data_IF_332417525029
#
_entry.id   IF_332417525029
#
_cell.length_a   1.000
_cell.length_b   1.000
_cell.length_c   1.000
_cell.angle_alpha   90.00
_cell.angle_beta   90.00
_cell.angle_gamma   90.00
#
_symmetry.space_group_name_H-M   'P 1'
#
loop_
_entity.id
_entity.type
_entity.pdbx_description
1 polymer ?
#
# COMPACT_ATOMS: atom_id res chain seq x y z
N UNK A 1 18.17 11.01 -1.10
CA UNK A 1 19.13 12.18 -0.29
C UNK A 1 17.92 13.17 0.03
N UNK A 2 18.31 13.60 1.20
CA UNK A 2 17.44 14.87 1.53
C UNK A 2 16.36 14.58 1.42
N UNK A 3 15.74 13.65 2.12
CA UNK A 3 14.18 13.49 2.15
C UNK A 3 13.98 13.52 3.50
N UNK A 4 12.57 14.91 3.92
CA UNK A 4 11.91 15.19 5.42
C UNK A 4 10.56 14.46 4.84
N UNK A 5 10.02 13.51 5.61
CA UNK A 5 8.69 13.27 5.15
C UNK A 5 7.90 12.90 6.43
N UNK A 6 7.09 13.31 6.92
CA UNK A 6 5.94 12.69 7.79
C UNK A 6 4.70 12.63 7.37
N UNK A 7 4.37 11.52 7.99
CA UNK A 7 3.32 10.42 7.55
C UNK A 7 2.25 10.74 8.98
N UNK A 8 1.08 11.38 8.93
CA UNK A 8 0.06 11.71 10.51
C UNK A 8 -0.98 10.14 10.08
N UNK A 9 -1.84 10.48 11.16
CA UNK A 9 -2.62 9.15 11.22
C UNK A 9 -4.10 9.78 9.98
N UNK A 10 -4.50 8.92 9.15
CA UNK A 10 -5.29 9.31 8.50
C UNK A 10 -5.18 9.88 7.14
N UNK A 11 -3.54 10.33 7.11
CA UNK A 11 -3.24 11.12 5.74
C UNK A 11 -3.08 10.42 4.83
N UNK A 12 -3.69 11.19 3.53
CA UNK A 12 -3.84 10.44 2.11
C UNK A 12 -2.56 10.97 1.41
N UNK A 13 -1.66 10.06 0.90
CA UNK A 13 -0.53 10.50 0.31
C UNK A 13 -0.53 10.13 -0.98
N UNK A 14 0.06 10.56 -1.78
CA UNK A 14 0.66 10.15 -3.44
C UNK A 14 2.26 10.32 -3.18
N UNK A 15 2.77 9.32 -3.38
CA UNK A 15 4.06 9.22 -3.53
C UNK A 15 4.18 9.15 -5.34
N UNK A 16 4.79 10.19 -5.82
CA UNK A 16 4.70 10.42 -7.07
C UNK A 16 6.43 10.30 -7.76
N UNK A 17 7.00 9.91 -8.79
CA UNK A 17 7.99 9.85 -9.52
C UNK A 17 8.25 9.24 -10.30
N UNK A 18 9.12 9.60 -11.48
CA UNK A 18 9.24 8.56 -12.66
C UNK A 18 10.24 6.95 -12.79
N UNK A 19 10.72 6.08 -13.18
CA UNK A 19 11.02 4.98 -13.20
C UNK A 19 12.39 5.83 -12.91
N UNK A 20 13.22 4.96 -11.78
CA UNK A 20 14.81 4.70 -11.35
C UNK A 20 14.36 6.55 -10.14
N UNK A 21 13.55 6.94 -9.87
CA UNK A 21 13.40 8.13 -9.34
C UNK A 21 13.67 7.78 -7.56
N UNK A 22 13.97 6.30 -7.39
CA UNK A 22 14.17 6.10 -5.82
C UNK A 22 12.77 5.62 -5.19
N UNK A 23 11.65 5.60 -5.36
CA UNK A 23 10.33 5.14 -4.67
C UNK A 23 10.56 3.66 -3.89
N UNK A 24 11.25 2.70 -4.87
CA UNK A 24 11.35 1.45 -4.51
C UNK A 24 12.11 1.35 -3.03
N UNK A 25 13.14 2.38 -2.84
CA UNK A 25 14.08 2.49 -2.27
C UNK A 25 13.81 3.02 -0.74
N UNK A 26 12.32 4.22 -0.77
CA UNK A 26 12.15 4.67 0.41
C UNK A 26 10.83 3.74 1.00
N UNK A 27 10.42 2.96 -0.12
CA UNK A 27 9.56 2.15 0.36
C UNK A 27 10.11 1.02 1.25
N UNK A 28 11.50 0.46 0.68
CA UNK A 28 11.78 -0.12 1.76
C UNK A 28 12.26 0.19 3.22
N UNK A 29 12.68 1.86 3.31
CA UNK A 29 13.21 2.27 4.50
C UNK A 29 11.56 2.10 5.05
N UNK A 30 10.33 2.46 4.52
CA UNK A 30 9.39 2.50 5.07
C UNK A 30 8.91 1.53 5.81
N UNK A 31 8.91 0.64 5.17
CA UNK A 31 8.79 -1.00 5.39
C UNK A 31 9.93 -1.60 6.47
N UNK A 32 10.73 -1.04 6.55
CA UNK A 32 12.11 -1.34 7.61
C UNK A 32 12.52 -3.01 7.34
N UNK A 33 12.78 -2.87 5.64
CA UNK A 33 13.33 -3.74 4.95
C UNK A 33 15.12 -3.29 5.06
N UNK A 34 15.12 -2.07 4.69
CA UNK A 34 16.76 -1.48 4.70
C UNK A 34 16.71 -0.42 5.43
N UNK A 35 17.39 0.27 5.91
CA UNK A 35 18.34 1.11 7.62
C UNK A 35 18.12 2.40 6.36
N UNK A 36 17.89 3.15 6.57
CA UNK A 36 18.58 4.72 6.14
C UNK A 36 19.74 4.85 6.06
N UNK A 37 20.73 4.95 4.94
CA UNK A 37 22.15 5.65 5.17
C UNK A 37 22.60 6.82 6.06
N UNK A 38 21.61 7.48 6.27
CA UNK A 38 22.02 8.92 7.10
C UNK A 38 20.69 9.47 7.40
N UNK A 39 20.60 9.99 8.27
CA UNK A 39 19.53 10.58 8.64
C UNK A 39 18.24 9.68 9.90
N UNK A 40 17.82 10.70 10.25
CA UNK A 40 16.45 10.10 11.30
C UNK A 40 15.28 9.16 10.61
N UNK A 41 15.46 8.08 10.80
CA UNK A 41 14.11 7.42 10.67
C UNK A 41 13.02 7.31 11.73
N UNK A 42 11.81 7.62 12.12
CA UNK A 42 10.98 7.21 13.40
C UNK A 42 9.88 6.57 12.76
N UNK A 43 9.53 5.86 12.77
CA UNK A 43 8.28 4.50 12.61
C UNK A 43 7.41 4.55 13.33
N UNK A 44 6.34 4.64 13.93
CA UNK A 44 5.20 4.75 14.65
C UNK A 44 6.13 4.89 16.11
N UNK A 45 7.12 6.26 16.46
CA UNK A 45 7.39 6.28 18.01
C UNK A 45 8.99 5.11 17.91
N UNK A 46 9.01 4.29 16.77
CA UNK A 46 10.53 3.54 17.30
C UNK A 46 11.40 3.98 16.09
N UNK A 47 12.58 4.07 17.01
CA UNK A 47 14.00 4.41 15.72
C UNK A 47 14.86 3.42 15.60
N UNK A 48 14.91 2.98 14.10
CA UNK A 48 16.50 1.76 14.40
C UNK A 48 17.63 2.08 14.87
N UNK A 49 18.11 0.83 15.92
CA UNK A 49 19.22 1.10 16.64
C UNK A 49 18.94 1.42 18.14
N UNK A 50 17.72 2.13 18.19
CA UNK A 50 17.07 2.17 19.49
C UNK A 50 16.52 1.41 20.72
N UNK A 51 16.73 1.10 21.78
CA UNK A 51 15.91 0.65 22.50
C UNK A 51 14.36 0.15 22.22
N UNK A 52 13.99 -0.67 22.17
CA UNK A 52 12.58 -1.27 21.29
C UNK A 52 12.34 -1.30 20.19
N UNK A 53 13.37 -1.14 19.29
CA UNK A 53 12.90 -0.88 17.84
C UNK A 53 12.93 -2.31 17.23
N UNK A 54 12.18 -2.76 16.39
CA UNK A 54 12.28 -4.46 16.07
C UNK A 54 11.27 -4.02 14.63
N UNK A 55 12.17 -4.75 13.09
CA UNK A 55 11.78 -3.88 12.07
C UNK A 55 10.64 -5.03 12.18
N UNK A 56 10.34 -6.29 12.85
CA UNK A 56 8.71 -6.86 12.66
C UNK A 56 7.90 -6.23 12.75
N UNK A 57 8.01 -5.81 14.52
CA UNK A 57 7.07 -5.23 14.93
C UNK A 57 6.48 -3.75 14.27
N UNK A 58 7.32 -3.11 13.64
CA UNK A 58 7.20 -2.21 12.56
C UNK A 58 6.52 -2.88 11.43
N UNK A 59 6.17 -3.68 10.94
CA UNK A 59 5.49 -4.04 9.51
C UNK A 59 4.39 -5.20 10.16
N UNK A 60 4.71 -4.85 11.50
CA UNK A 60 2.78 -4.87 11.55
C UNK A 60 1.60 -3.92 11.76
N UNK A 61 2.14 -2.75 11.61
CA UNK A 61 1.41 -1.92 11.39
C UNK A 61 1.40 -0.99 10.33
N UNK A 62 2.10 -1.82 9.15
CA UNK A 62 1.72 -1.84 7.45
C UNK A 62 0.98 -2.81 6.74
N UNK A 63 0.36 -2.48 6.39
CA UNK A 63 -0.38 -3.11 5.00
C UNK A 63 0.62 -3.13 3.52
N UNK A 64 1.10 -3.86 3.22
CA UNK A 64 1.83 -3.62 1.82
C UNK A 64 1.18 -4.41 0.98
N UNK A 65 1.21 -3.41 -0.04
CA UNK A 65 0.28 -4.23 -1.60
C UNK A 65 1.41 -3.84 -2.93
N UNK A 66 1.93 -4.63 -3.50
CA UNK A 66 3.14 -4.81 -4.03
C UNK A 66 3.08 -6.14 -5.39
N UNK A 67 2.66 -5.69 -6.77
CA UNK A 67 3.47 -7.17 -7.60
C UNK A 67 4.01 -8.07 -7.33
N UNK A 68 5.21 -7.82 -6.80
CA UNK A 68 6.53 -8.57 -6.35
C UNK A 68 5.72 -9.96 -5.27
N UNK A 69 4.89 -8.70 -3.85
CA UNK A 69 4.08 -9.66 -2.65
C UNK A 69 3.15 -10.70 -3.68
N UNK A 70 2.49 -10.22 -4.12
CA UNK A 70 1.37 -11.61 -5.65
C UNK A 70 2.12 -12.50 -6.05
N UNK A 71 3.11 -12.52 -6.97
CA UNK A 71 4.03 -13.37 -7.39
C UNK A 71 4.35 -14.44 -6.39
N UNK A 72 4.39 -13.98 -5.11
CA UNK A 72 4.81 -15.41 -4.23
C UNK A 72 4.11 -16.38 -3.73
N UNK A 73 2.74 -15.89 -4.38
CA UNK A 73 1.53 -16.79 -3.59
C UNK A 73 1.41 -17.87 -5.07
N UNK A 74 0.99 -19.19 -4.77
CA UNK A 74 0.62 -20.04 -5.79
C UNK A 74 -0.48 -20.13 -6.63
N UNK A 75 -0.59 -19.87 -7.50
CA UNK A 75 -1.83 -20.50 -8.30
C UNK A 75 -3.17 -21.25 -7.57
N UNK A 76 -2.66 -22.31 -7.32
CA UNK A 76 -3.54 -22.84 -6.38
C UNK A 76 -3.90 -22.77 -4.89
N UNK A 77 -3.93 -21.76 -4.77
CA UNK A 77 -4.19 -21.36 -3.05
C UNK A 77 -5.66 -20.59 -3.30
N UNK A 78 -6.44 -20.71 -2.20
CA UNK A 78 -7.48 -19.82 -2.19
C UNK A 78 -7.68 -18.70 -1.83
N UNK A 79 -8.42 -18.13 -2.64
CA UNK A 79 -8.55 -16.46 -2.25
C UNK A 79 -8.67 -15.80 -0.72
N UNK A 80 -9.71 -16.88 -0.33
CA UNK A 80 -10.06 -16.56 1.15
C UNK A 80 -8.57 -17.04 1.92
N UNK A 81 -7.96 -17.45 1.80
CA UNK A 81 -6.28 -18.35 2.35
C UNK A 81 -5.39 -17.53 1.99
N UNK A 82 -5.32 -16.96 1.24
CA UNK A 82 -4.65 -15.84 0.92
C UNK A 82 -4.87 -14.25 1.31
N UNK A 83 -6.57 -13.74 1.72
CA UNK A 83 -6.43 -12.54 2.18
C UNK A 83 -6.11 -13.16 4.01
N UNK A 84 -6.70 -14.54 4.25
CA UNK A 84 -6.31 -14.76 5.77
C UNK A 84 -5.03 -14.71 6.28
N UNK A 85 -4.05 -14.97 5.00
CA UNK A 85 -2.28 -15.00 5.56
C UNK A 85 -1.47 -13.35 5.91
N UNK A 86 -2.58 -12.77 5.46
CA UNK A 86 -2.41 -10.87 6.01
C UNK A 86 -2.49 -10.87 7.89
N UNK A 87 -3.21 -11.30 8.09
CA UNK A 87 -3.18 -11.85 9.65
C UNK A 87 -1.63 -11.97 10.10
N UNK A 88 -1.06 -12.51 10.10
CA UNK A 88 -0.23 -13.43 9.93
C UNK A 88 1.46 -12.84 9.77
N UNK A 89 0.85 -11.71 8.63
CA UNK A 89 1.97 -11.54 7.72
C UNK A 89 3.18 -12.53 7.41
N UNK A 90 2.48 -13.76 6.99
CA UNK A 90 3.03 -14.99 6.11
C UNK A 90 2.82 -14.96 4.62
N UNK A 91 3.24 -16.14 3.93
CA UNK A 91 2.48 -16.56 2.35
C UNK A 91 1.92 -17.67 3.06
N UNK A 92 0.72 -18.09 2.35
CA UNK A 92 0.43 -18.68 3.13
C UNK A 92 -0.18 -19.08 4.88
N UNK A 93 -1.12 -20.00 4.58
CA UNK A 93 -1.62 -20.06 6.26
C UNK A 93 -1.13 -21.32 6.21
N UNK A 94 -0.74 -21.91 7.40
CA UNK A 94 -0.14 -22.21 8.17
C UNK A 94 -0.32 -23.14 9.79
N UNK A 95 -1.56 -22.39 10.37
CA UNK A 95 -2.15 -22.57 11.67
C UNK A 95 -3.67 -22.92 11.49
N UNK A 96 -4.11 -23.62 12.88
CA UNK A 96 -5.43 -23.42 12.60
C UNK A 96 -6.42 -21.71 12.88
N UNK A 97 -7.17 -21.41 12.19
CA UNK A 97 -7.86 -20.36 12.17
C UNK A 97 -9.21 -20.12 12.88
N UNK A 98 -9.26 -19.23 13.35
CA UNK A 98 -10.47 -19.14 14.70
C UNK A 98 -11.46 -18.32 13.65
N UNK A 99 -13.04 -18.29 13.79
CA UNK A 99 -13.79 -18.21 13.22
C UNK A 99 -14.17 -16.75 12.86
N UNK A 100 -12.97 -15.43 13.90
CA UNK A 100 -13.11 -14.45 14.19
C UNK A 100 -11.98 -14.20 13.11
N UNK A 101 -11.41 -14.66 13.02
CA UNK A 101 -10.37 -14.62 11.60
C UNK A 101 -10.64 -14.51 10.04
N UNK A 102 -11.52 -15.55 10.31
CA UNK A 102 -12.09 -16.21 8.77
C UNK A 102 -13.36 -15.44 8.25
N UNK A 103 -14.03 -14.70 9.47
CA UNK A 103 -15.14 -13.90 9.12
C UNK A 103 -14.94 -12.41 8.94
N UNK A 104 -13.88 -11.95 9.37
CA UNK A 104 -13.00 -10.84 8.96
C UNK A 104 -12.60 -10.95 7.66
N UNK A 105 -11.99 -11.63 7.06
CA UNK A 105 -11.95 -12.43 5.87
C UNK A 105 -12.58 -12.07 4.68
N UNK A 106 -13.95 -13.05 4.73
CA UNK A 106 -15.05 -12.45 4.49
C UNK A 106 -15.63 -11.40 4.46
N UNK A 107 -15.68 -10.05 5.39
CA UNK A 107 -15.97 -8.97 5.23
C UNK A 107 -15.01 -8.17 4.66
N UNK A 108 -13.58 -8.28 4.20
CA UNK A 108 -12.83 -7.50 3.69
C UNK A 108 -12.98 -7.90 2.03
N UNK A 109 -13.05 -8.99 2.23
CA UNK A 109 -13.72 -9.52 0.39
C UNK A 109 -14.69 -8.83 0.32
N UNK A 110 -15.85 -8.78 1.01
CA UNK A 110 -17.34 -8.04 0.61
C UNK A 110 -16.51 -6.12 0.55
N UNK A 111 -15.99 -5.84 1.21
CA UNK A 111 -15.35 -4.96 1.45
C UNK A 111 -15.06 -4.21 -0.41
N UNK A 112 -13.89 -5.33 -0.43
CA UNK A 112 -13.28 -4.88 -2.15
C UNK A 112 -13.86 -5.02 -2.93
N UNK A 113 -15.37 -5.91 -2.73
CA UNK A 113 -16.27 -6.25 -4.07
C UNK A 113 -15.70 -7.64 -4.60
N UNK A 114 -15.11 -8.78 -3.85
CA UNK A 114 -15.18 -9.67 -4.59
C UNK A 114 -15.30 -10.96 -3.62
N UNK A 115 -16.09 -11.14 -3.06
CA UNK A 115 -16.87 -12.03 -1.58
C UNK A 115 -17.12 -13.54 -2.57
N UNK A 116 -17.83 -13.16 -3.95
CA UNK A 116 -18.60 -14.57 -4.33
C UNK A 116 -16.68 -14.96 -5.07
N UNK A 117 -15.58 -14.53 -4.72
CA UNK A 117 -14.80 -15.61 -5.42
C UNK A 117 -13.94 -15.70 -4.47
N UNK A 118 -14.29 -16.21 -3.34
CA UNK A 118 -13.86 -16.29 -2.11
C UNK A 118 -12.99 -17.93 -1.80
N UNK A 119 -13.71 -18.58 -2.39
CA UNK A 119 -13.45 -20.12 -2.11
C UNK A 119 -13.02 -20.80 -4.11
N UNK A 120 -12.60 -20.05 -5.04
CA UNK A 120 -11.73 -19.34 -6.06
C UNK A 120 -9.93 -19.59 -5.76
N UNK A 121 -9.46 -20.22 -6.59
CA UNK A 121 -8.49 -20.23 -6.62
C UNK A 121 -7.59 -19.19 -7.13
N UNK A 122 -6.51 -18.14 -6.77
CA UNK A 122 -5.98 -16.93 -6.86
C UNK A 122 -5.53 -16.92 -8.32
N UNK A 123 -5.28 -18.17 -9.00
CA UNK A 123 -4.22 -18.33 -10.58
C UNK A 123 -5.77 -17.82 -11.78
N UNK A 124 -7.18 -18.16 -11.28
CA UNK A 124 -8.14 -17.73 -12.13
C UNK A 124 -8.72 -16.37 -11.72
N UNK A 125 -8.37 -15.73 -11.29
CA UNK A 125 -8.60 -13.93 -11.00
C UNK A 125 -7.80 -13.24 -12.39
N UNK A 126 -8.58 -12.22 -12.35
CA UNK A 126 -7.80 -11.14 -13.55
C UNK A 126 -7.26 -10.53 -12.75
N UNK A 127 -6.01 -9.76 -13.09
CA UNK A 127 -5.05 -8.51 -12.54
C UNK A 127 -5.91 -8.17 -11.62
N UNK A 128 -6.99 -7.23 -11.99
CA UNK A 128 -7.79 -6.11 -11.06
C UNK A 128 -7.73 -7.22 -9.98
N UNK A 129 -8.45 -8.32 -9.97
CA UNK A 129 -9.49 -9.09 -8.79
C UNK A 129 -8.01 -9.39 -8.07
N UNK A 130 -7.39 -9.98 -8.38
CA UNK A 130 -5.98 -9.76 -7.72
C UNK A 130 -5.18 -8.89 -7.00
N UNK A 131 -5.70 -8.06 -7.39
CA UNK A 131 -5.04 -6.85 -6.91
C UNK A 131 -6.00 -6.53 -5.30
N UNK A 132 -7.55 -6.99 -5.94
CA UNK A 132 -8.30 -6.39 -5.21
C UNK A 132 -8.51 -7.17 -3.52
N UNK A 133 -7.60 -8.68 -3.75
CA UNK A 133 -7.43 -9.73 -2.97
C UNK A 133 -6.23 -9.55 -2.09
N UNK A 134 -5.06 -8.69 -2.90
CA UNK A 134 -3.79 -8.54 -2.52
C UNK A 134 -4.92 -6.95 -1.09
N UNK A 135 -5.12 -6.28 -1.34
CA UNK A 135 -5.89 -5.48 -0.62
C UNK A 135 -6.11 -5.83 0.50
N UNK A 136 -7.36 -6.70 0.36
CA UNK A 136 -8.17 -7.27 1.51
C UNK A 136 -6.83 -8.07 2.56
N UNK A 137 -6.02 -8.59 2.03
CA UNK A 137 -4.82 -9.42 2.59
C UNK A 137 -4.13 -8.34 3.73
N UNK A 138 -3.71 -6.80 2.64
CA UNK A 138 -2.88 -6.06 3.42
C UNK A 138 -3.58 -5.41 4.82
N UNK A 139 -5.07 -5.40 4.72
CA UNK A 139 -6.15 -4.98 5.77
C UNK A 139 -6.42 -5.81 6.86
N UNK A 140 -5.96 -7.10 6.75
CA UNK A 140 -6.71 -8.26 7.32
C UNK A 140 -5.53 -7.95 8.92
N UNK A 141 -4.44 -7.34 8.94
CA UNK A 141 -3.24 -7.10 9.89
C UNK A 141 -3.53 -5.63 10.60
N UNK A 142 -4.69 -5.13 9.98
CA UNK A 142 -5.57 -4.13 10.71
C UNK A 142 -4.44 -2.58 11.15
N UNK A 143 -3.67 -2.33 10.01
CA UNK A 143 -2.50 -1.52 9.33
C UNK A 143 -3.21 -0.11 9.95
N UNK A 144 -1.65 0.58 10.64
CA UNK A 144 -2.37 2.04 10.60
C UNK A 144 -1.76 2.94 9.16
N UNK A 145 -0.68 2.39 8.67
CA UNK A 145 -0.04 2.61 6.93
C UNK A 145 -0.63 1.65 5.72
N UNK A 146 -1.36 2.14 4.64
CA UNK A 146 -1.54 1.11 3.90
C UNK A 146 -0.61 1.06 3.01
N UNK A 147 0.44 0.99 2.24
CA UNK A 147 1.03 0.93 1.09
C UNK A 147 0.70 0.59 -0.22
N UNK A 148 0.21 0.86 -1.30
CA UNK A 148 0.45 0.70 -2.24
C UNK A 148 1.27 1.08 -3.54
N UNK A 149 2.00 0.14 -3.90
CA UNK A 149 2.99 0.17 -4.81
C UNK A 149 3.17 -0.45 -5.98
N UNK A 150 2.28 1.02 -6.83
CA UNK A 150 1.91 0.61 -8.23
C UNK A 150 0.56 0.09 -8.64
N UNK A 151 -0.74 0.21 -7.89
CA UNK A 151 -1.03 -1.12 -7.61
C UNK A 151 -1.47 -0.87 -8.85
N UNK A 152 -1.99 -0.32 -9.96
CA UNK A 152 -3.15 0.46 -10.96
C UNK A 152 -1.72 -0.39 -12.08
N UNK A 153 -1.23 -0.88 -11.93
CA UNK A 153 0.05 -1.27 -13.32
C UNK A 153 -0.55 -2.29 -13.42
N UNK A 154 -0.34 -2.23 -15.37
CA UNK A 154 -1.38 -3.53 -16.18
C UNK A 154 -2.89 -3.57 -15.71
N UNK A 155 -3.49 -2.87 -15.26
CA UNK A 155 -4.47 -2.44 -14.94
C UNK A 155 -5.33 -1.86 -16.74
N UNK A 156 -6.48 -2.72 -17.22
CA UNK A 156 -7.10 -1.69 -17.94
C UNK A 156 -7.92 -0.42 -17.62
N UNK A 157 -8.59 0.45 -18.33
CA UNK A 157 -9.38 1.36 -17.60
C UNK A 157 -10.36 0.89 -16.55
N UNK A 158 -11.46 0.38 -16.97
CA UNK A 158 -12.59 -0.50 -16.26
C UNK A 158 -12.16 -0.79 -15.16
N UNK A 159 -11.14 -1.78 -14.78
CA UNK A 159 -10.46 -2.28 -13.56
C UNK A 159 -9.54 -1.73 -12.57
N UNK A 160 -8.93 -0.35 -12.97
CA UNK A 160 -8.48 1.06 -12.36
C UNK A 160 -9.30 1.98 -12.11
N UNK A 161 -10.53 2.01 -12.47
CA UNK A 161 -11.27 2.95 -11.94
C UNK A 161 -11.75 2.04 -10.81
N UNK A 162 -12.41 1.04 -11.06
CA UNK A 162 -12.85 -0.52 -9.86
C UNK A 162 -12.02 -0.02 -8.93
N UNK A 163 -10.75 -0.05 -8.72
CA UNK A 163 -9.53 -0.78 -7.87
C UNK A 163 -9.62 1.59 -7.22
N UNK A 164 -9.68 2.43 -7.96
CA UNK A 164 -9.80 3.87 -7.80
C UNK A 164 -10.96 4.23 -6.22
N UNK A 165 -12.31 3.94 -6.83
CA UNK A 165 -13.42 3.81 -6.16
C UNK A 165 -13.21 2.69 -4.97
N UNK A 166 -12.72 1.74 -4.79
CA UNK A 166 -12.39 0.75 -3.83
C UNK A 166 -11.69 1.64 -3.03
N UNK A 167 -10.22 2.61 -3.29
CA UNK A 167 -9.47 3.19 -2.30
C UNK A 167 -10.29 4.35 -1.58
N UNK A 168 -11.06 5.06 -2.11
CA UNK A 168 -11.97 6.18 -2.05
C UNK A 168 -13.25 5.40 -1.17
N UNK A 169 -13.90 4.15 -0.86
CA UNK A 169 -14.69 3.70 -0.08
C UNK A 169 -13.73 3.12 0.93
N UNK A 170 -12.49 2.95 1.04
CA UNK A 170 -11.41 2.43 1.95
C UNK A 170 -10.94 4.01 3.01
N UNK A 171 -11.44 5.16 2.42
CA UNK A 171 -10.28 6.05 3.05
C UNK A 171 -11.89 6.83 3.58
N UNK A 172 -12.77 6.61 3.39
CA UNK A 172 -14.55 6.79 4.16
C UNK A 172 -14.60 5.46 5.18
N UNK A 173 -14.43 4.82 4.68
CA UNK A 173 -14.59 3.37 5.89
C UNK A 173 -13.71 3.64 6.93
N UNK A 174 -12.35 3.80 6.57
CA UNK A 174 -11.28 3.90 7.91
C UNK A 174 -10.43 5.05 7.86
N UNK A 175 -11.01 6.21 8.39
CA UNK A 175 -10.50 7.86 7.92
C UNK A 175 -9.20 7.90 8.79
N UNK A 176 -9.22 6.86 9.83
CA UNK A 176 -7.57 7.02 10.30
C UNK A 176 -6.59 6.12 10.18
N UNK A 177 -6.64 5.54 8.98
CA UNK A 177 -5.77 4.79 8.47
C UNK A 177 -4.98 5.49 7.00
N UNK A 178 -3.30 5.82 7.39
CA UNK A 178 -3.26 6.14 6.34
C UNK A 178 -2.74 5.78 5.35
N UNK A 179 -3.18 6.27 4.00
CA UNK A 179 -2.54 5.57 2.96
C UNK A 179 -1.52 6.72 2.36
N UNK A 180 -0.53 5.13 1.52
CA UNK A 180 0.39 6.02 0.41
C UNK A 180 0.29 5.41 -0.69
N UNK A 181 0.12 5.74 -1.88
CA UNK A 181 -0.46 5.41 -3.16
C UNK A 181 0.86 5.79 -4.13
N UNK A 182 1.34 4.59 -4.39
CA UNK A 182 2.69 5.08 -5.45
C UNK A 182 2.37 5.29 -6.79
N UNK A 183 2.66 5.72 -7.63
CA UNK A 183 2.52 5.61 -9.15
C UNK A 183 3.30 7.19 -9.73
N UNK A 184 3.52 6.59 -11.29
CA UNK A 184 4.42 7.11 -12.21
C UNK A 184 3.38 7.82 -12.90
N UNK A 185 1.81 8.09 -12.64
CA UNK A 185 0.78 8.28 -13.79
C UNK A 185 -0.32 9.25 -12.93
N UNK A 186 -0.48 10.59 -13.57
CA UNK A 186 -1.17 11.31 -12.41
C UNK A 186 -2.37 11.17 -12.68
N UNK A 187 -3.28 10.42 -13.81
CA UNK A 187 -4.26 9.96 -14.10
C UNK A 187 -4.75 9.01 -13.24
N UNK A 188 -3.65 8.89 -12.26
CA UNK A 188 -4.52 8.07 -11.22
C UNK A 188 -4.64 8.63 -9.88
N UNK A 189 -4.11 9.81 -9.70
CA UNK A 189 -4.45 10.95 -8.43
C UNK A 189 -5.97 11.12 -8.40
N UNK A 190 -6.75 10.39 -7.36
CA UNK A 190 -8.21 10.67 -6.93
C UNK A 190 -8.30 11.41 -6.22
N UNK A 191 -9.54 12.62 -6.25
CA UNK A 191 -9.61 13.56 -4.76
C UNK A 191 -9.61 13.01 -3.48
N UNK A 192 -9.59 11.59 -3.43
CA UNK A 192 -9.63 11.46 -1.72
C UNK A 192 -7.97 11.26 -1.37
N UNK A 193 -7.24 11.26 -2.41
CA UNK A 193 -5.69 11.64 -1.93
C UNK A 193 -5.90 12.95 -1.92
N UNK A 194 -4.99 13.90 -0.73
CA UNK A 194 -4.90 15.02 -0.56
C UNK A 194 -3.77 15.66 -0.31
N UNK A 195 -2.29 15.05 -0.45
CA UNK A 195 -0.90 15.42 -0.23
C UNK A 195 0.10 14.33 -1.13
N UNK A 196 1.26 15.12 -2.05
CA UNK A 196 1.69 14.39 -3.00
C UNK A 196 3.07 14.79 -2.20
N UNK A 197 4.22 13.73 -2.53
CA UNK A 197 5.68 13.97 -2.66
C UNK A 197 5.75 13.39 -3.71
N UNK A 198 6.73 14.65 -4.35
CA UNK A 198 7.16 14.47 -5.36
C UNK A 198 8.87 13.78 -5.46
N UNK A 199 8.75 13.17 -6.01
CA UNK A 199 10.56 12.51 -5.70
C UNK A 199 11.44 12.77 -7.46
N UNK A 200 12.53 12.68 -7.26
CA UNK A 200 13.60 13.00 -8.41
C UNK A 200 14.78 12.59 -7.94
N UNK A 201 15.60 11.74 -8.53
CA UNK A 201 16.72 11.44 -8.28
C UNK A 201 17.24 10.70 -6.99
N UNK A 202 16.21 10.10 -6.14
CA UNK A 202 16.52 10.14 -4.88
C UNK A 202 16.58 11.17 -3.87
N UNK A 203 16.09 12.05 -4.47
CA UNK A 203 15.51 13.59 -3.73
C UNK A 203 13.83 13.85 -3.67
N UNK A 204 13.30 14.24 -2.28
CA UNK A 204 12.19 14.88 -2.52
C UNK A 204 12.30 16.18 -2.93
N UNK A 205 11.59 16.74 -4.42
CA UNK A 205 11.83 18.15 -5.23
C UNK A 205 10.65 19.11 -4.44
N UNK A 206 9.78 18.53 -4.56
CA UNK A 206 8.26 19.16 -3.27
C UNK A 206 7.65 18.05 -2.81
N UNK A 207 6.72 18.67 -1.69
CA UNK A 207 5.59 18.02 -1.23
C UNK A 207 5.04 19.04 -0.30
N UNK A 208 3.32 18.86 -0.13
CA UNK A 208 2.49 19.64 0.29
C UNK A 208 0.60 18.96 -0.14
N UNK A 209 0.06 19.67 -0.06
CA UNK A 209 -1.18 19.87 -0.72
C UNK A 209 -1.05 19.48 -2.56
N UNK A 210 -2.16 18.62 -2.97
CA UNK A 210 -1.75 18.47 -4.40
C UNK A 210 -2.47 19.21 -4.77
N UNK A 211 -3.71 20.22 -4.33
CA UNK A 211 -3.45 21.26 -5.36
C UNK A 211 -2.37 22.50 -5.84
N UNK A 212 -1.60 22.36 -4.49
CA UNK A 212 -0.90 23.55 -4.07
C UNK A 212 0.72 23.11 -5.21
N UNK A 213 0.85 21.70 -5.76
CA UNK A 213 2.03 20.75 -6.00
C UNK A 213 1.60 20.74 -7.61
N UNK A 214 0.75 20.25 -7.80
CA UNK A 214 0.08 19.96 -8.97
C UNK A 214 -0.21 20.84 -9.99
N UNK A 215 0.42 21.84 -10.14
CA UNK A 215 0.48 23.13 -11.45
C UNK A 215 1.02 22.65 -12.50
N UNK A 216 0.69 23.34 -13.48
CA UNK A 216 1.39 22.74 -15.02
C UNK A 216 2.85 24.09 -14.71
N UNK A 217 3.19 25.22 -14.04
CA UNK A 217 4.49 25.29 -13.74
C UNK A 217 5.10 24.46 -13.05
N UNK A 218 4.83 23.64 -11.88
CA UNK A 218 5.66 22.74 -10.85
C UNK A 218 5.92 21.50 -11.73
N UNK A 219 4.64 20.97 -12.60
CA UNK A 219 5.24 19.45 -13.29
C UNK A 219 6.55 20.09 -14.69
N UNK A 220 6.01 21.47 -15.07
CA UNK A 220 7.33 21.44 -16.66
C UNK A 220 8.38 21.64 -15.59
N UNK A 221 8.61 22.57 -14.27
CA UNK A 221 9.63 21.78 -13.63
C UNK A 221 10.74 20.70 -12.99
N UNK A 222 9.54 19.89 -12.86
CA UNK A 222 9.88 18.59 -12.62
C UNK A 222 10.36 17.72 -13.49
N UNK A 223 9.96 17.54 -15.03
CA UNK A 223 10.56 16.77 -16.19
C UNK A 223 11.12 17.58 -16.60
#
# INVERSE_FOLDING_TARGET
KNISWQIAKGDKWILYGLNGAGKTTLLNILNAYEPATTGGVNLFGKMPGKVGYSAETVRQHIGFVSHSLLEKFQEGERVIDVVISGAFKSIGVYQDIDDEVRNEAHHLLKLVGISAKAQQYIGYLSTGEKQRVMIARALMGQPQVLILDEPAAGLDFIARESLLNILDSLSDSYPTLAMIYVTHFIEEITGNFTKILLLKDGESVQQGLIDDILTSENMSRFF
#
